data_IF_980050062359
#
_entry.id   IF_980050062359
#
_cell.length_a   1.000
_cell.length_b   1.000
_cell.length_c   1.000
_cell.angle_alpha   90.00
_cell.angle_beta   90.00
_cell.angle_gamma   90.00
#
_symmetry.space_group_name_H-M   'P 1'
#
loop_
_entity.id
_entity.type
_entity.pdbx_description
1 polymer ?
#
# COMPACT_ATOMS: atom_id res chain seq x y z
N UNK A 1 -10.97 14.31 -0.04
CA UNK A 1 -10.45 14.28 -1.48
C UNK A 1 -10.45 12.58 -2.07
N UNK A 2 -11.48 12.31 -3.39
CA UNK A 2 -11.61 11.65 -3.89
C UNK A 2 -10.99 11.69 -5.31
N UNK A 3 -10.25 12.23 -5.11
CA UNK A 3 -9.43 11.84 -6.71
C UNK A 3 -7.99 11.72 -7.00
N UNK A 4 -8.28 10.54 -7.19
CA UNK A 4 -6.45 9.77 -7.16
C UNK A 4 -5.54 10.98 -7.92
N UNK A 5 -5.54 12.20 -8.97
CA UNK A 5 -4.80 12.91 -9.93
C UNK A 5 -4.49 13.84 -8.60
N UNK A 6 -5.23 13.80 -7.47
CA UNK A 6 -4.68 14.85 -6.71
C UNK A 6 -3.84 14.21 -5.74
N UNK A 7 -3.53 13.24 -5.29
CA UNK A 7 -2.62 12.43 -4.62
C UNK A 7 -1.45 12.69 -5.51
N UNK A 8 -1.70 11.76 -6.93
CA UNK A 8 0.03 12.06 -7.43
C UNK A 8 0.47 13.28 -7.90
N UNK A 9 -0.43 14.21 -7.96
CA UNK A 9 0.38 15.64 -7.98
C UNK A 9 0.81 15.79 -6.63
N UNK A 10 0.10 15.75 -5.82
CA UNK A 10 0.95 15.95 -4.23
C UNK A 10 2.32 15.09 -4.16
N UNK A 11 2.48 13.76 -4.65
CA UNK A 11 3.54 12.81 -4.76
C UNK A 11 4.52 13.46 -5.43
N UNK A 12 4.25 14.07 -6.70
CA UNK A 12 4.69 14.93 -7.39
C UNK A 12 5.50 16.39 -7.05
N UNK A 13 4.82 17.07 -6.05
CA UNK A 13 5.07 18.06 -5.14
C UNK A 13 6.26 17.84 -3.99
N UNK A 14 5.79 16.75 -3.62
CA UNK A 14 7.00 16.45 -3.15
C UNK A 14 7.95 15.77 -3.21
N UNK A 15 8.84 15.07 -4.02
CA UNK A 15 9.44 15.10 -5.14
C UNK A 15 10.08 15.75 -5.31
N UNK A 16 9.34 17.18 -5.86
CA UNK A 16 9.82 18.11 -6.43
C UNK A 16 11.05 18.89 -5.30
N UNK A 17 10.06 18.98 -4.18
CA UNK A 17 10.49 19.76 -3.15
C UNK A 17 11.57 18.64 -2.57
N UNK A 18 11.61 17.54 -2.31
CA UNK A 18 13.48 17.11 -1.73
C UNK A 18 14.62 17.01 -2.91
N UNK A 19 14.27 17.73 -4.28
CA UNK A 19 15.48 18.13 -4.88
C UNK A 19 16.08 17.45 -5.93
N UNK A 20 15.47 15.96 -5.92
CA UNK A 20 15.73 14.72 -7.23
C UNK A 20 14.62 14.03 -7.36
N UNK A 21 13.70 14.58 -8.35
CA UNK A 21 12.36 13.98 -8.69
C UNK A 21 12.55 12.51 -9.57
N UNK A 22 13.82 12.25 -9.89
CA UNK A 22 14.30 11.86 -10.98
C UNK A 22 14.39 10.45 -10.28
N UNK A 23 15.40 10.57 -8.76
CA UNK A 23 15.44 9.44 -7.95
C UNK A 23 14.50 9.39 -7.11
N UNK A 24 13.58 10.00 -6.63
CA UNK A 24 12.90 9.42 -5.88
C UNK A 24 11.80 8.53 -6.86
N UNK A 25 11.55 8.28 -8.50
CA UNK A 25 11.44 7.93 -9.28
C UNK A 25 11.91 6.61 -9.14
N UNK A 26 12.98 7.11 -9.45
CA UNK A 26 14.28 5.44 -9.67
C UNK A 26 13.92 4.60 -8.23
N UNK A 27 14.21 5.25 -7.16
CA UNK A 27 13.82 4.30 -6.09
C UNK A 27 12.58 3.92 -5.27
N UNK A 28 11.55 4.59 -6.12
CA UNK A 28 9.90 3.61 -5.90
C UNK A 28 10.26 2.15 -7.01
N UNK A 29 11.00 2.80 -8.35
CA UNK A 29 10.62 1.33 -9.40
C UNK A 29 12.00 0.33 -8.70
N UNK A 30 12.64 0.50 -7.92
CA UNK A 30 13.48 -0.45 -7.35
C UNK A 30 13.06 -0.94 -5.80
N UNK A 31 12.37 -0.34 -5.13
CA UNK A 31 12.14 -0.73 -3.93
C UNK A 31 10.75 -1.75 -4.34
N UNK A 32 9.79 -1.41 -5.32
CA UNK A 32 8.88 -2.13 -5.56
C UNK A 32 9.48 -3.37 -6.32
N UNK A 33 9.94 -3.31 -7.14
CA UNK A 33 10.88 -4.16 -7.95
C UNK A 33 11.37 -5.51 -7.21
N UNK A 34 12.31 -4.89 -6.09
CA UNK A 34 13.09 -5.68 -5.08
C UNK A 34 12.17 -6.85 -4.52
N UNK A 35 11.04 -6.42 -3.20
CA UNK A 35 10.25 -6.55 -2.98
C UNK A 35 9.42 -7.67 -3.81
N UNK A 36 9.37 -7.59 -4.62
CA UNK A 36 8.16 -8.59 -5.75
C UNK A 36 9.48 -9.55 -6.18
N UNK A 37 10.95 -9.33 -6.55
CA UNK A 37 11.35 -10.52 -7.19
C UNK A 37 11.91 -11.94 -5.53
N UNK A 38 11.70 -10.90 -4.16
CA UNK A 38 11.89 -11.66 -3.29
C UNK A 38 10.57 -13.19 -3.23
N UNK A 39 9.83 -12.44 -3.30
CA UNK A 39 8.49 -12.90 -3.20
C UNK A 39 8.37 -14.11 -4.31
N UNK A 40 8.33 -13.83 -4.90
CA UNK A 40 8.35 -14.99 -6.00
C UNK A 40 9.33 -15.71 -6.41
N UNK A 41 10.74 -15.52 -6.06
CA UNK A 41 11.80 -16.78 -5.96
C UNK A 41 11.09 -17.34 -4.81
N UNK A 42 10.64 -17.35 -3.81
CA UNK A 42 10.10 -18.13 -2.66
C UNK A 42 9.17 -19.10 -3.28
N UNK A 43 7.88 -18.25 -3.70
CA UNK A 43 6.92 -18.81 -4.27
C UNK A 43 7.26 -19.96 -5.55
N UNK A 44 8.52 -19.59 -6.23
CA UNK A 44 8.47 -20.64 -7.28
C UNK A 44 9.22 -21.89 -6.36
N UNK A 45 9.99 -21.69 -5.60
CA UNK A 45 10.45 -22.54 -4.42
C UNK A 45 9.58 -23.62 -4.35
N UNK A 46 8.54 -23.16 -3.50
CA UNK A 46 7.53 -23.82 -3.04
C UNK A 46 6.85 -24.67 -3.75
N UNK A 47 6.25 -23.63 -5.28
CA UNK A 47 5.61 -24.87 -6.28
C UNK A 47 6.41 -25.74 -6.81
N UNK A 48 7.64 -25.29 -7.14
CA UNK A 48 8.53 -26.69 -7.54
C UNK A 48 8.64 -27.70 -6.45
N UNK A 49 8.66 -27.50 -4.95
CA UNK A 49 8.82 -28.36 -4.01
C UNK A 49 7.45 -29.11 -3.97
N UNK A 50 6.68 -28.83 -4.08
CA UNK A 50 5.07 -28.90 -3.81
C UNK A 50 4.67 -30.42 -5.18
N UNK A 51 5.83 -30.28 -6.20
CA UNK A 51 5.79 -31.04 -7.67
C UNK A 51 4.24 -30.54 -8.26
N UNK A 52 4.43 -29.22 -8.52
CA UNK A 52 3.18 -28.48 -9.25
C UNK A 52 3.54 -28.92 -10.53
N UNK A 53 2.51 -29.44 -11.20
CA UNK A 53 1.96 -30.25 -12.26
C UNK A 53 1.37 -29.84 -13.58
N UNK A 54 0.95 -28.52 -12.99
CA UNK A 54 0.07 -27.91 -14.04
C UNK A 54 0.96 -26.99 -15.05
N UNK A 55 0.17 -26.72 -15.86
CA UNK A 55 0.69 -26.31 -17.48
C UNK A 55 1.17 -24.55 -17.41
N UNK A 56 0.59 -24.12 -16.58
CA UNK A 56 1.18 -22.89 -16.92
C UNK A 56 1.36 -22.34 -14.98
N UNK A 57 3.04 -22.61 -15.18
CA UNK A 57 3.59 -22.36 -14.29
C UNK A 57 3.82 -21.02 -13.68
N UNK A 58 4.07 -19.96 -14.75
CA UNK A 58 4.24 -19.41 -14.54
C UNK A 58 2.81 -17.75 -14.00
N UNK A 59 1.73 -18.85 -14.55
CA UNK A 59 0.54 -17.65 -14.16
C UNK A 59 -0.11 -18.36 -12.51
N UNK A 60 0.50 -19.80 -12.14
CA UNK A 60 0.79 -19.94 -11.02
C UNK A 60 1.14 -19.20 -9.72
N UNK A 61 2.56 -19.03 -10.14
CA UNK A 61 3.32 -18.27 -9.41
C UNK A 61 2.84 -16.89 -9.10
N UNK A 62 2.37 -16.01 -10.39
CA UNK A 62 1.63 -15.07 -10.45
C UNK A 62 0.40 -14.48 -9.26
N UNK A 63 -0.33 -15.74 -9.77
CA UNK A 63 -1.76 -16.35 -8.65
C UNK A 63 -1.40 -16.16 -7.14
N UNK A 64 -0.08 -16.88 -7.12
CA UNK A 64 0.24 -17.17 -5.51
C UNK A 64 1.00 -16.18 -4.56
N UNK A 65 1.47 -15.00 -5.91
CA UNK A 65 2.08 -14.28 -4.87
C UNK A 65 0.99 -13.36 -4.75
N UNK A 66 0.11 -12.21 -5.77
CA UNK A 66 -1.05 -11.64 -5.33
C UNK A 66 -1.89 -12.31 -4.35
N UNK A 67 -1.76 -13.50 -4.04
CA UNK A 67 -3.01 -14.48 -2.87
C UNK A 67 -1.46 -14.22 -1.46
N UNK A 68 -0.59 -14.05 -1.49
CA UNK A 68 0.38 -13.98 -0.33
C UNK A 68 0.30 -12.71 -0.08
N UNK A 69 0.56 -11.46 -0.95
CA UNK A 69 0.32 -10.19 -0.69
C UNK A 69 -0.73 -9.77 -0.09
N UNK A 70 -2.26 -10.33 -0.55
CA UNK A 70 -3.64 -10.16 0.20
C UNK A 70 -3.63 -10.99 1.70
N UNK A 71 -2.94 -12.02 1.57
CA UNK A 71 -3.11 -12.84 3.17
C UNK A 71 -2.04 -12.67 4.29
N UNK A 72 -0.94 -12.12 3.82
CA UNK A 72 0.25 -12.08 4.50
C UNK A 72 0.33 -10.68 5.04
N UNK A 73 -0.10 -10.67 6.89
CA UNK A 73 0.08 -9.17 6.85
C UNK A 73 2.24 -8.87 7.63
N UNK A 74 2.78 -10.07 7.69
CA UNK A 74 4.10 -9.58 7.64
C UNK A 74 4.86 -9.09 6.40
N UNK A 75 4.17 -9.72 5.22
CA UNK A 75 4.55 -9.42 3.57
C UNK A 75 4.75 -7.92 3.60
N UNK A 76 3.28 -7.53 3.93
CA UNK A 76 2.25 -6.18 3.48
C UNK A 76 3.40 -5.46 4.86
N UNK A 77 3.22 -5.77 5.71
CA UNK A 77 4.36 -4.53 6.40
C UNK A 77 5.81 -4.58 6.01
N UNK A 78 6.57 -5.29 5.51
CA UNK A 78 7.56 -5.44 5.45
C UNK A 78 7.93 -4.23 3.81
N UNK A 79 6.84 -4.67 3.25
CA UNK A 79 7.07 -4.31 1.90
C UNK A 79 6.66 -2.76 1.99
N UNK A 80 5.65 -1.95 2.67
CA UNK A 80 5.30 -0.73 3.25
C UNK A 80 6.02 -0.16 4.06
N UNK A 81 6.90 -0.88 5.20
CA UNK A 81 7.80 -0.22 6.10
C UNK A 81 9.36 0.18 5.26
N UNK A 82 9.45 -0.84 4.27
CA UNK A 82 10.82 -0.73 3.15
C UNK A 82 10.52 0.77 2.15
N UNK A 83 9.04 0.89 1.73
CA UNK A 83 8.53 1.77 0.68
C UNK A 83 8.53 3.39 1.84
N UNK A 84 8.32 3.50 3.00
CA UNK A 84 7.96 4.13 4.02
C UNK A 84 9.68 5.08 3.87
N UNK A 85 10.47 3.45 4.17
CA UNK A 85 12.38 4.19 4.33
C UNK A 85 12.97 4.91 3.09
N UNK A 86 12.83 4.03 1.92
CA UNK A 86 13.04 4.49 0.44
C UNK A 86 12.59 5.79 -0.23
N UNK A 87 10.66 5.79 0.19
CA UNK A 87 10.40 7.09 -1.09
C UNK A 87 9.45 7.16 0.00
N UNK A 88 9.81 8.09 1.09
CA UNK A 88 9.48 8.85 2.36
C UNK A 88 7.83 9.56 1.35
N UNK A 89 7.92 10.53 0.28
CA UNK A 89 7.25 11.18 -0.31
C UNK A 89 6.55 10.74 -0.46
N UNK A 90 6.36 9.67 -1.26
CA UNK A 90 5.63 8.85 -2.00
C UNK A 90 4.21 8.12 -0.87
N UNK A 91 5.37 7.73 -0.01
CA UNK A 91 4.02 7.16 0.89
C UNK A 91 3.18 8.26 2.03
N UNK A 92 4.29 9.31 2.62
CA UNK A 92 3.24 10.27 2.88
C UNK A 92 2.15 10.84 1.58
N UNK A 93 2.01 10.62 0.75
CA UNK A 93 1.01 11.19 0.05
C UNK A 93 -0.09 9.97 -0.13
N UNK A 94 0.34 8.78 -0.39
CA UNK A 94 -0.37 8.06 -1.03
C UNK A 94 -1.32 6.95 0.16
N UNK A 95 -0.33 6.98 1.29
CA UNK A 95 -1.04 6.37 3.05
C UNK A 95 -1.06 7.60 3.83
N UNK A 96 0.14 8.04 4.20
CA UNK A 96 -0.17 8.92 5.39
C UNK A 96 -1.02 10.31 5.10
N UNK A 97 -1.06 10.92 4.60
CA UNK A 97 -2.16 12.18 3.94
C UNK A 97 -3.40 11.40 3.69
N UNK A 98 -3.48 10.50 2.80
CA UNK A 98 -4.92 9.78 2.97
C UNK A 98 -5.06 9.38 3.90
N UNK A 99 -4.74 8.31 4.62
CA UNK A 99 -5.15 7.49 5.91
C UNK A 99 -5.63 8.87 7.12
N UNK A 100 -5.13 9.97 7.07
CA UNK A 100 -5.81 10.93 7.93
C UNK A 100 -6.85 11.82 7.49
N UNK A 101 -7.25 12.20 5.99
CA UNK A 101 -8.14 12.62 5.09
C UNK A 101 -9.36 11.70 4.90
N UNK A 102 -9.31 10.24 5.19
CA UNK A 102 -10.13 9.07 4.87
C UNK A 102 -10.83 9.44 6.66
N UNK A 103 -10.07 9.09 7.75
CA UNK A 103 -10.20 9.19 8.69
C UNK A 103 -10.89 10.30 9.34
N UNK A 104 -10.77 11.38 8.65
CA UNK A 104 -11.34 12.71 8.60
C UNK A 104 -12.63 12.70 7.92
N UNK A 105 -13.02 12.09 7.44
CA UNK A 105 -14.75 12.21 6.64
C UNK A 105 -15.08 11.07 7.17
N UNK A 106 -14.54 10.47 7.95
CA UNK A 106 -15.56 9.44 8.69
C UNK A 106 -15.93 10.32 10.37
N UNK A 107 -14.95 11.13 10.59
CA UNK A 107 -15.53 11.99 11.73
C UNK A 107 -16.71 13.09 11.82
N UNK A 108 -16.45 13.07 10.54
CA UNK A 108 -17.36 14.43 9.94
C UNK A 108 -18.63 14.12 9.62
N UNK A 109 -18.55 13.09 9.17
CA UNK A 109 -19.67 12.68 8.84
C UNK A 109 -20.70 11.82 10.00
N UNK A 110 -19.92 11.25 11.26
CA UNK A 110 -20.40 11.01 11.81
C UNK A 110 -20.93 12.02 13.23
N UNK A 111 -20.32 13.20 13.14
CA UNK A 111 -20.83 14.79 13.79
C UNK A 111 -21.96 15.50 13.39
N UNK A 112 -22.64 15.51 12.05
CA UNK A 112 -23.69 15.57 10.83
C UNK A 112 -24.45 14.79 11.42
N UNK A 113 -24.23 13.50 12.12
CA UNK A 113 -25.44 12.55 12.89
C UNK A 113 -26.62 12.02 12.10
N UNK A 114 -26.44 12.43 11.12
CA UNK A 114 -26.98 11.78 9.84
C UNK A 114 -27.10 9.75 9.64
N UNK A 115 -26.01 9.38 9.61
CA UNK A 115 -24.90 7.72 10.00
C UNK A 115 -24.66 7.42 11.07
N UNK A 116 -25.87 6.61 11.70
CA UNK A 116 -25.14 6.06 13.44
C UNK A 116 -23.97 5.28 13.05
N UNK A 117 -24.23 4.68 11.26
CA UNK A 117 -22.71 3.37 11.36
C UNK A 117 -22.07 3.87 9.75
N UNK A 118 -20.96 3.43 10.16
CA UNK A 118 -20.06 4.08 8.94
C UNK A 118 -19.16 2.53 8.20
N UNK A 119 -19.36 2.40 6.86
CA UNK A 119 -18.71 1.00 6.54
C UNK A 119 -17.70 2.05 5.42
N UNK A 120 -16.62 1.25 5.74
CA UNK A 120 -15.44 2.05 4.41
C UNK A 120 -15.15 0.84 3.92
N UNK A 121 -14.57 1.10 2.80
CA UNK A 121 -14.10 0.01 2.03
C UNK A 121 -12.68 0.49 1.39
N UNK A 122 -11.47 -0.10 2.09
CA UNK A 122 -9.91 0.77 1.57
C UNK A 122 -9.54 -0.35 1.33
N UNK A 123 -8.47 0.15 0.64
CA UNK A 123 -7.17 -0.65 0.84
C UNK A 123 -6.14 -1.28 1.80
N UNK A 124 -5.73 -2.48 1.85
CA UNK A 124 -5.31 -2.93 3.13
C UNK A 124 -4.30 -2.21 3.27
N UNK A 125 -3.53 -1.34 2.67
CA UNK A 125 -2.30 -0.45 3.30
C UNK A 125 -2.72 0.57 4.17
N UNK A 126 -3.94 1.46 3.85
CA UNK A 126 -4.80 2.23 4.94
C UNK A 126 -5.34 2.01 5.75
N UNK A 127 -5.13 0.72 6.72
CA UNK A 127 -6.22 0.40 7.70
C UNK A 127 -5.83 0.11 8.83
N UNK A 128 -4.75 0.10 8.78
CA UNK A 128 -3.47 0.74 10.21
C UNK A 128 -3.75 1.67 10.60
N UNK A 129 -3.33 2.80 9.57
CA UNK A 129 -3.00 4.49 9.85
C UNK A 129 -4.34 5.23 9.91
N UNK A 130 -5.82 4.74 8.59
CA UNK A 130 -6.88 4.57 9.89
C UNK A 130 -7.48 4.46 10.80
N UNK A 131 -7.05 3.41 11.22
CA UNK A 131 -7.77 3.19 12.72
C UNK A 131 -6.98 3.88 14.11
N UNK A 132 -5.94 4.33 13.70
CA UNK A 132 -4.77 5.00 14.75
C UNK A 132 -5.50 6.64 14.84
N UNK A 133 -5.87 6.67 13.29
CA UNK A 133 -6.24 8.68 12.97
C UNK A 133 -7.68 8.78 13.81
N UNK A 134 -8.48 7.64 13.80
CA UNK A 134 -10.10 7.64 14.33
C UNK A 134 -9.60 7.13 15.72
N UNK A 135 -8.81 6.81 16.39
CA UNK A 135 -8.93 6.28 17.64
C UNK A 135 -8.23 7.44 18.41
N UNK A 136 -7.45 8.33 17.46
CA UNK A 136 -6.35 9.60 18.24
C UNK A 136 -7.64 10.61 18.59
N UNK A 137 -9.24 10.67 18.10
CA UNK A 137 -10.05 11.46 18.13
C UNK A 137 -11.21 11.32 18.78
N UNK A 138 -11.15 9.81 19.17
CA UNK A 138 -12.53 10.01 19.98
C UNK A 138 -12.18 10.27 21.56
#
# INVERSE_FOLDING_TARGET
DRESVATIRRAGELALRSGDPIGVLGRLIESSNSEMTVIDAQIRTELNESGFDGDDFESAVKVATVERMKGDATVRESIFSKLEKDVPEFTLAFITERDYIMAKAIEDELKIGKSKNIVAVVGAAHAPGMAKNLLKNM
#
